data_IF_950796174671
#
_entry.id   IF_950796174671
#
_cell.length_a   1.000
_cell.length_b   1.000
_cell.length_c   1.000
_cell.angle_alpha   90.00
_cell.angle_beta   90.00
_cell.angle_gamma   90.00
#
_symmetry.space_group_name_H-M   'P 1'
#
loop_
_entity.id
_entity.type
_entity.pdbx_description
1 polymer ?
#
# COMPACT_ATOMS: atom_id res chain seq x y z
N UNK A 1 15.19 6.15 -9.44
CA UNK A 1 14.36 5.89 -8.52
C UNK A 1 13.74 7.19 -7.91
N UNK A 2 12.54 7.63 -6.90
CA UNK A 2 12.33 8.64 -6.72
C UNK A 2 11.33 7.70 -4.92
N UNK A 3 11.52 8.98 -4.08
CA UNK A 3 11.21 8.68 -2.65
C UNK A 3 9.47 9.00 -3.12
N UNK A 4 8.54 8.69 -2.44
CA UNK A 4 6.95 8.42 -2.21
C UNK A 4 6.47 8.15 -1.11
N UNK A 5 5.95 9.14 -0.19
CA UNK A 5 5.34 8.83 1.06
C UNK A 5 4.18 8.33 1.18
N UNK A 6 4.01 7.24 1.89
CA UNK A 6 2.99 6.30 1.96
C UNK A 6 2.49 5.75 2.90
N UNK A 7 1.63 5.62 3.64
CA UNK A 7 0.70 5.44 5.11
C UNK A 7 -0.06 3.70 4.02
N UNK A 8 0.53 2.93 4.75
CA UNK A 8 -0.42 1.58 4.75
C UNK A 8 -1.15 1.05 5.96
N UNK A 9 -2.39 0.98 5.59
CA UNK A 9 -3.96 0.97 6.55
C UNK A 9 -4.34 -0.67 6.69
N UNK A 10 -4.80 -1.03 7.32
CA UNK A 10 -5.67 -2.48 7.24
C UNK A 10 -6.53 -2.42 8.15
N UNK A 11 -7.86 -2.77 7.76
CA UNK A 11 -9.20 -3.46 8.64
C UNK A 11 -8.93 -4.46 8.94
N UNK A 12 -9.36 -4.84 10.31
CA UNK A 12 -9.44 -6.33 11.18
C UNK A 12 -10.10 -7.37 9.91
N UNK A 13 -9.90 -8.47 9.73
CA UNK A 13 -10.58 -9.42 8.93
C UNK A 13 -12.05 -9.46 8.89
N UNK A 14 -12.54 -9.20 10.41
CA UNK A 14 -13.88 -9.31 10.92
C UNK A 14 -14.30 -7.97 9.80
N UNK A 15 -13.78 -6.50 9.80
CA UNK A 15 -14.43 -5.49 9.00
C UNK A 15 -14.43 -5.29 7.35
N UNK A 16 -13.82 -6.21 7.41
CA UNK A 16 -13.15 -6.49 5.36
C UNK A 16 -14.45 -6.24 4.27
N UNK A 17 -15.63 -5.67 4.78
CA UNK A 17 -17.09 -5.76 3.95
C UNK A 17 -17.37 -4.31 3.35
N UNK A 18 -16.64 -2.91 4.34
CA UNK A 18 -16.41 -2.03 3.22
C UNK A 18 -15.20 -1.58 3.27
N UNK A 19 -14.11 -0.80 2.66
CA UNK A 19 -13.30 0.07 2.86
C UNK A 19 -13.58 1.22 4.44
N UNK A 20 -13.29 0.24 5.95
CA UNK A 20 -13.55 1.53 6.64
C UNK A 20 -12.59 2.70 6.76
N UNK A 21 -13.02 3.20 6.69
CA UNK A 21 -12.36 5.18 7.01
C UNK A 21 -11.34 5.06 8.33
N UNK A 22 -11.45 3.91 9.10
CA UNK A 22 -10.74 3.89 10.64
C UNK A 22 -9.59 2.24 10.05
N UNK A 23 -8.83 2.40 9.29
CA UNK A 23 -7.69 0.98 9.09
C UNK A 23 -7.04 1.64 10.88
N UNK A 24 -5.57 0.54 10.64
CA UNK A 24 -5.12 0.45 11.69
C UNK A 24 -3.74 0.88 10.70
N UNK A 25 -3.05 1.93 11.37
CA UNK A 25 -1.71 2.31 10.80
C UNK A 25 -0.36 0.95 9.87
N UNK A 26 -0.41 -0.06 9.77
CA UNK A 26 0.69 -0.69 9.70
C UNK A 26 2.14 -0.57 9.73
N UNK A 27 2.00 0.78 8.52
CA UNK A 27 3.22 1.52 8.25
C UNK A 27 3.09 2.92 7.58
N UNK A 28 4.07 4.05 7.97
CA UNK A 28 3.84 5.10 7.41
C UNK A 28 4.99 5.27 7.60
N UNK A 29 5.79 5.18 5.86
CA UNK A 29 7.48 5.45 5.47
C UNK A 29 7.37 6.07 4.46
N UNK A 30 8.53 6.23 3.80
CA UNK A 30 8.91 6.16 2.32
C UNK A 30 9.59 5.15 1.57
N UNK A 31 8.64 4.62 0.43
CA UNK A 31 9.09 3.59 -0.30
C UNK A 31 9.69 4.50 -1.87
N UNK A 32 10.66 3.81 -2.17
CA UNK A 32 11.56 3.84 -2.49
C UNK A 32 11.25 3.21 -4.41
N UNK A 33 10.64 3.78 -4.85
CA UNK A 33 10.12 3.53 -6.51
C UNK A 33 11.23 4.04 -7.67
N UNK A 34 10.91 2.91 -9.19
CA UNK A 34 11.78 3.44 -9.81
C UNK A 34 10.73 4.26 -10.80
N UNK A 35 11.63 5.16 -11.36
CA UNK A 35 11.22 5.97 -12.16
C UNK A 35 9.92 5.86 -13.54
N UNK A 36 10.51 4.40 -13.61
CA UNK A 36 9.72 3.74 -14.78
C UNK A 36 8.29 2.77 -14.56
N UNK A 37 7.82 3.00 -13.21
CA UNK A 37 6.77 2.14 -12.59
C UNK A 37 5.68 2.48 -12.86
N UNK A 38 5.12 2.02 -13.82
CA UNK A 38 3.89 2.59 -14.36
C UNK A 38 2.80 2.49 -13.25
N UNK A 39 2.26 3.83 -13.48
CA UNK A 39 1.34 4.45 -12.61
C UNK A 39 0.13 3.04 -11.33
N UNK A 40 -0.29 2.80 -12.86
CA UNK A 40 -1.18 1.61 -12.01
C UNK A 40 -0.86 0.48 -11.36
N UNK A 41 0.25 0.56 -11.62
CA UNK A 41 1.31 -0.53 -10.82
C UNK A 41 1.96 0.05 -9.47
N UNK A 42 2.04 1.35 -9.36
CA UNK A 42 2.59 1.60 -8.43
C UNK A 42 2.05 1.14 -6.36
N UNK A 43 0.96 0.90 -6.69
CA UNK A 43 0.48 0.51 -4.98
C UNK A 43 1.13 -1.19 -4.82
N UNK A 44 1.39 -1.71 -5.92
CA UNK A 44 1.75 -3.18 -6.21
C UNK A 44 3.85 -3.25 -5.75
N UNK A 45 3.94 -2.31 -6.61
CA UNK A 45 5.59 -1.52 -6.36
C UNK A 45 6.05 -1.58 -5.02
N UNK A 46 5.13 -0.35 -4.55
CA UNK A 46 5.19 -0.18 -3.23
C UNK A 46 5.23 -1.23 -2.23
N UNK A 47 4.30 -1.88 -2.23
CA UNK A 47 3.75 -2.63 -0.93
C UNK A 47 4.84 -3.95 -1.18
N UNK A 48 5.70 -4.33 -2.63
CA UNK A 48 6.74 -5.41 -2.70
C UNK A 48 7.91 -4.04 -2.00
N UNK A 49 8.40 -3.23 -2.32
CA UNK A 49 9.21 -2.71 -1.47
C UNK A 49 9.31 -2.74 -0.18
N UNK A 50 7.95 -2.65 0.14
CA UNK A 50 8.21 -2.75 2.17
C UNK A 50 7.95 -3.86 2.59
N UNK A 51 8.01 -5.28 1.19
CA UNK A 51 8.03 -6.33 2.23
C UNK A 51 6.78 -6.97 2.36
N UNK A 52 5.42 -6.26 2.02
CA UNK A 52 4.32 -6.75 1.58
C UNK A 52 3.70 -6.84 0.77
N UNK A 53 4.06 -8.31 -0.26
CA UNK A 53 3.83 -8.41 -1.38
C UNK A 53 2.25 -8.96 -1.45
N UNK A 54 2.12 -10.46 -0.19
CA UNK A 54 0.56 -10.63 -0.11
C UNK A 54 -0.34 -9.66 0.12
N UNK A 55 -0.02 -8.56 0.34
CA UNK A 55 -1.59 -7.24 0.69
C UNK A 55 -1.93 -6.50 -0.55
N UNK A 56 -0.97 -7.15 -1.61
CA UNK A 56 -1.29 -5.84 -2.96
C UNK A 56 -2.71 -6.75 -3.73
N UNK A 57 -2.93 -8.06 -3.81
CA UNK A 57 -4.08 -7.89 -3.89
C UNK A 57 -5.38 -7.64 -3.81
N UNK A 58 -5.65 -7.34 -2.35
CA UNK A 58 -6.57 -6.70 -1.68
C UNK A 58 -6.58 -5.42 -1.24
N UNK A 59 -5.35 -4.67 -1.84
CA UNK A 59 -4.64 -3.04 -1.67
C UNK A 59 -5.61 -2.17 -2.61
N UNK A 60 -5.74 -0.82 -2.28
CA UNK A 60 -6.57 0.11 -2.78
C UNK A 60 -5.35 0.80 -2.65
N UNK A 61 -5.08 2.22 -3.53
CA UNK A 61 -4.82 3.03 -3.45
C UNK A 61 -5.59 4.37 -3.75
N UNK A 62 -5.68 5.55 -3.09
CA UNK A 62 -6.47 6.71 -2.91
C UNK A 62 -5.90 7.64 -4.01
#
# INVERSE_FOLDING_TARGET
MFPVRVAVETVRAQHCLSCAHDGHILVDTYAIVSGTTVLSQLVETVLSALGHPQLALNARGN
#
